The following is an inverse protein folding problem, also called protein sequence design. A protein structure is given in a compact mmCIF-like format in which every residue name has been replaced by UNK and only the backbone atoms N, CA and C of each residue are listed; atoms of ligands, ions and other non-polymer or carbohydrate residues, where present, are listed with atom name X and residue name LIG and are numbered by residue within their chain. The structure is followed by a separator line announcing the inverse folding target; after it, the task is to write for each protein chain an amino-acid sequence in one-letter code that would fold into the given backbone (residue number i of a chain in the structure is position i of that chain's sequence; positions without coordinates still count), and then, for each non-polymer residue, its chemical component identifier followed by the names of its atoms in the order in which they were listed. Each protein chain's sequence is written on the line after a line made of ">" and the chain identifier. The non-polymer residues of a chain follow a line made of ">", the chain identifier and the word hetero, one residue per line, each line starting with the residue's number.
data_IF_606766096390
#
_entry.id   IF_606766096390
#
_cell.length_a   1.000
_cell.length_b   1.000
_cell.length_c   1.000
_cell.angle_alpha   90.00
_cell.angle_beta   90.00
_cell.angle_gamma   90.00
#
_symmetry.space_group_name_H-M   'P 1'
#
loop_
_entity.id
_entity.type
_entity.pdbx_description
1 polymer ?
#
# COMPACT_ATOMS: atom_id res chain seq x y z
N UNK A 1 37.62 -67.33 1.92
CA UNK A 1 35.89 -67.22 3.03
C UNK A 1 35.62 -65.67 3.43
N UNK A 2 35.44 -64.78 2.66
CA UNK A 2 34.76 -63.31 2.92
C UNK A 2 33.42 -63.34 3.64
N UNK A 3 33.62 -63.06 4.80
CA UNK A 3 32.52 -62.97 5.40
C UNK A 3 31.64 -61.53 5.56
N UNK A 4 30.97 -61.17 4.73
CA UNK A 4 30.23 -60.22 4.35
C UNK A 4 28.81 -60.36 5.43
N UNK A 5 28.87 -59.51 5.97
CA UNK A 5 27.64 -59.53 6.85
C UNK A 5 26.68 -58.73 5.82
N UNK A 6 25.83 -59.07 6.43
CA UNK A 6 24.26 -58.04 5.42
C UNK A 6 24.20 -57.29 6.61
N UNK A 7 24.38 -56.10 5.44
CA UNK A 7 23.87 -54.50 6.07
C UNK A 7 22.32 -54.59 6.41
N UNK A 8 22.29 -54.72 7.78
CA UNK A 8 20.96 -54.98 8.61
C UNK A 8 20.88 -53.03 8.74
N UNK A 9 19.98 -52.73 7.49
CA UNK A 9 19.69 -50.95 7.49
C UNK A 9 18.71 -50.32 6.51
N UNK A 10 18.28 -51.05 5.87
CA UNK A 10 17.40 -50.47 5.32
C UNK A 10 15.99 -51.14 5.52
N UNK A 11 15.11 -50.51 6.96
CA UNK A 11 13.84 -50.27 7.09
C UNK A 11 13.26 -49.89 5.45
N UNK A 12 12.77 -50.24 4.73
CA UNK A 12 11.39 -49.91 3.85
C UNK A 12 10.75 -48.77 4.44
N UNK A 13 11.31 -47.67 4.14
CA UNK A 13 10.48 -46.64 4.21
C UNK A 13 9.12 -46.71 4.00
N UNK A 14 8.25 -46.81 4.42
CA UNK A 14 6.94 -47.37 4.18
C UNK A 14 6.20 -45.78 3.73
N UNK A 15 6.14 -46.12 2.43
CA UNK A 15 5.78 -44.85 1.52
C UNK A 15 4.22 -44.78 1.10
N UNK A 16 3.41 -44.96 1.75
CA UNK A 16 2.41 -45.10 1.77
C UNK A 16 1.69 -43.31 1.17
N UNK A 17 0.98 -43.26 0.40
CA UNK A 17 0.86 -41.67 -0.01
C UNK A 17 0.18 -41.12 1.00
N UNK A 18 -0.74 -41.62 1.92
CA UNK A 18 -1.12 -41.12 3.21
C UNK A 18 -0.08 -40.76 4.14
N UNK A 19 1.28 -41.48 3.97
CA UNK A 19 2.18 -40.82 4.78
C UNK A 19 3.01 -39.46 4.02
N UNK A 20 3.15 -39.65 2.92
CA UNK A 20 3.48 -38.78 1.75
C UNK A 20 2.69 -37.45 2.23
N UNK A 21 1.83 -37.32 2.15
CA UNK A 21 0.74 -36.31 2.45
C UNK A 21 0.89 -35.65 3.67
N UNK A 22 0.95 -36.41 4.86
CA UNK A 22 1.02 -36.17 6.10
C UNK A 22 2.02 -35.35 6.30
N UNK A 23 3.50 -36.12 5.36
CA UNK A 23 4.33 -35.34 5.93
C UNK A 23 4.48 -33.72 4.91
N UNK A 24 4.10 -33.76 3.85
CA UNK A 24 4.02 -33.07 3.05
C UNK A 24 3.22 -31.69 3.74
N UNK A 25 1.81 -31.71 4.37
CA UNK A 25 0.81 -31.43 5.12
C UNK A 25 1.81 -30.77 6.02
N UNK A 26 2.39 -30.86 6.79
CA UNK A 26 3.41 -30.46 8.38
C UNK A 26 4.50 -29.41 7.76
N UNK A 27 5.01 -29.63 6.47
CA UNK A 27 6.03 -28.83 5.89
C UNK A 27 5.13 -27.17 5.61
N UNK A 28 3.96 -27.58 4.88
CA UNK A 28 3.37 -26.46 4.10
C UNK A 28 2.97 -26.10 5.25
N UNK A 29 2.03 -26.29 6.12
CA UNK A 29 1.77 -25.96 7.80
C UNK A 29 2.51 -25.29 8.24
N UNK A 30 4.44 -25.79 8.37
CA UNK A 30 5.15 -24.78 8.88
C UNK A 30 5.71 -23.58 8.05
N UNK A 31 5.24 -23.70 7.02
CA UNK A 31 5.76 -22.88 5.71
C UNK A 31 5.11 -21.64 5.91
N UNK A 32 4.03 -22.10 5.88
CA UNK A 32 2.78 -21.13 5.93
C UNK A 32 3.06 -19.98 7.03
N UNK A 33 3.28 -20.63 8.41
CA UNK A 33 3.24 -20.10 9.78
C UNK A 33 4.42 -19.11 9.48
N UNK A 34 5.54 -19.37 8.93
CA UNK A 34 6.76 -18.61 8.75
C UNK A 34 6.59 -17.46 7.75
N UNK A 35 5.79 -17.72 6.67
CA UNK A 35 5.44 -16.49 5.86
C UNK A 35 4.45 -15.87 6.41
N UNK A 36 3.06 -16.46 7.07
CA UNK A 36 2.47 -14.83 7.80
C UNK A 36 3.67 -13.99 8.33
N UNK A 37 4.38 -14.45 9.41
CA UNK A 37 5.32 -13.60 10.10
C UNK A 37 6.14 -12.82 9.37
N UNK A 38 6.84 -13.63 8.48
CA UNK A 38 7.88 -12.32 7.62
C UNK A 38 6.57 -11.50 6.99
N UNK A 39 5.70 -12.38 6.46
CA UNK A 39 4.94 -11.04 5.70
C UNK A 39 4.27 -9.71 6.51
N UNK A 40 3.91 -10.44 7.72
CA UNK A 40 3.59 -9.06 8.72
C UNK A 40 4.55 -8.74 9.27
N UNK A 41 5.98 -9.08 9.63
CA UNK A 41 6.98 -7.85 9.45
C UNK A 41 7.33 -6.66 8.37
N UNK A 42 7.67 -7.63 7.44
CA UNK A 42 7.48 -6.71 6.23
C UNK A 42 7.00 -5.30 6.12
N UNK A 43 5.04 -5.53 6.57
CA UNK A 43 4.08 -4.70 6.16
C UNK A 43 4.36 -3.79 7.33
N UNK A 44 5.07 -4.18 8.79
CA UNK A 44 5.47 -3.38 9.52
C UNK A 44 6.58 -2.71 10.09
N UNK A 45 7.51 -3.04 8.98
CA UNK A 45 9.22 -2.78 8.78
C UNK A 45 9.73 -3.21 9.88
N UNK A 46 8.80 -4.47 10.64
CA UNK A 46 10.02 -4.46 12.14
C UNK A 46 10.70 -5.51 11.61
N UNK A 47 11.85 -5.73 12.58
CA UNK A 47 12.94 -6.81 12.51
C UNK A 47 12.74 -8.21 12.51
N UNK A 48 13.20 -8.72 12.01
CA UNK A 48 13.52 -9.96 11.31
C UNK A 48 14.13 -11.22 12.01
N UNK A 49 14.77 -10.45 13.80
CA UNK A 49 15.83 -10.91 14.26
C UNK A 49 14.66 -12.37 15.19
N UNK A 50 15.61 -12.79 15.21
CA UNK A 50 14.87 -14.83 15.65
C UNK A 50 14.28 -15.24 14.78
N UNK A 51 14.04 -15.39 13.71
CA UNK A 51 13.60 -16.05 12.70
C UNK A 51 14.78 -16.22 11.62
N UNK A 52 14.56 -17.94 11.68
CA UNK A 52 15.01 -19.07 10.85
C UNK A 52 15.95 -18.63 9.58
N UNK A 53 16.94 -18.52 9.29
CA UNK A 53 17.79 -17.81 8.27
C UNK A 53 17.66 -19.21 7.51
N UNK A 54 18.17 -20.31 8.22
CA UNK A 54 18.48 -21.83 7.36
C UNK A 54 17.86 -22.40 7.48
N UNK A 55 17.78 -23.96 6.50
CA UNK A 55 17.37 -25.35 6.63
C UNK A 55 16.56 -25.62 8.17
N UNK A 56 17.97 -26.00 8.58
CA UNK A 56 18.58 -26.34 10.09
C UNK A 56 17.86 -25.62 11.29
N UNK A 57 18.04 -24.14 11.30
CA UNK A 57 17.25 -23.30 12.16
C UNK A 57 15.86 -23.82 11.89
N UNK A 58 15.19 -23.61 10.98
CA UNK A 58 13.88 -24.31 10.22
C UNK A 58 13.28 -25.44 10.90
N UNK A 59 13.90 -26.37 10.93
CA UNK A 59 13.27 -27.58 11.34
C UNK A 59 14.00 -27.79 12.78
N UNK A 60 15.17 -27.30 13.28
CA UNK A 60 15.32 -27.90 14.47
C UNK A 60 14.95 -26.76 15.89
N UNK A 61 14.80 -25.41 15.03
CA UNK A 61 14.31 -24.65 16.71
C UNK A 61 13.04 -24.26 16.59
N UNK A 62 12.01 -24.38 17.54
CA UNK A 62 10.40 -23.78 17.34
C UNK A 62 10.46 -22.21 17.99
N UNK A 63 11.91 -21.64 18.05
CA UNK A 63 11.57 -20.42 19.13
C UNK A 63 11.12 -19.39 18.46
N UNK A 64 10.84 -19.50 17.54
CA UNK A 64 9.72 -18.36 16.61
C UNK A 64 8.74 -18.21 16.17
N UNK A 65 7.96 -19.44 16.91
CA UNK A 65 6.58 -19.86 16.84
C UNK A 65 5.67 -19.52 17.37
N UNK A 66 4.70 -18.85 17.06
CA UNK A 66 3.43 -18.24 18.07
C UNK A 66 3.09 -19.04 19.09
N UNK A 67 2.80 -19.01 20.25
CA UNK A 67 2.44 -19.55 21.02
C UNK A 67 0.60 -20.29 20.89
N UNK A 68 0.71 -21.19 20.81
CA UNK A 68 -0.88 -22.12 20.50
C UNK A 68 -0.78 -22.62 19.70
N UNK A 69 -0.15 -22.90 18.36
CA UNK A 69 0.53 -23.52 17.52
C UNK A 69 0.99 -25.24 18.29
N UNK A 70 0.10 -26.31 18.11
CA UNK A 70 0.46 -27.16 18.26
C UNK A 70 2.23 -27.70 17.78
N UNK A 71 2.93 -27.86 18.26
CA UNK A 71 4.17 -28.27 18.02
C UNK A 71 4.27 -29.98 16.73
N UNK A 72 4.06 -30.50 17.37
CA UNK A 72 3.80 -31.51 16.80
C UNK A 72 2.96 -32.06 15.46
N UNK A 73 2.26 -31.48 15.38
CA UNK A 73 1.37 -30.96 13.75
C UNK A 73 2.49 -30.25 12.86
N UNK A 74 3.30 -29.98 13.08
CA UNK A 74 3.82 -28.89 12.31
C UNK A 74 5.53 -29.28 12.46
N UNK A 75 5.93 -30.51 13.22
CA UNK A 75 7.06 -31.38 13.36
C UNK A 75 7.99 -31.91 12.16
N UNK A 76 8.94 -31.88 11.81
CA UNK A 76 9.11 -32.78 10.32
C UNK A 76 10.97 -32.78 10.50
N UNK A 77 11.66 -34.13 10.42
CA UNK A 77 13.16 -33.97 10.38
C UNK A 77 13.53 -33.83 8.94
N UNK A 78 15.07 -33.68 9.05
CA UNK A 78 15.46 -33.38 7.39
C UNK A 78 15.90 -33.92 6.70
N UNK A 79 15.76 -35.25 6.87
CA UNK A 79 15.33 -36.60 6.71
C UNK A 79 14.03 -36.61 5.72
N UNK A 80 12.74 -35.59 6.62
CA UNK A 80 11.54 -35.92 5.49
C UNK A 80 11.55 -34.90 4.67
N UNK A 81 12.30 -33.73 4.91
CA UNK A 81 12.64 -32.75 4.00
C UNK A 81 13.09 -32.67 2.46
N UNK A 82 14.22 -33.52 2.68
CA UNK A 82 14.98 -34.00 1.72
C UNK A 82 14.66 -35.46 0.76
N UNK A 83 13.47 -35.95 1.14
CA UNK A 83 12.48 -36.59 -0.02
C UNK A 83 12.23 -35.67 -0.92
N UNK A 84 12.66 -36.45 -2.33
CA UNK A 84 12.46 -35.76 -3.76
C UNK A 84 10.87 -35.26 -3.75
N UNK A 85 10.03 -35.53 -3.24
CA UNK A 85 8.52 -35.35 -3.69
C UNK A 85 8.40 -33.30 -2.55
N UNK A 86 9.04 -33.89 -1.43
CA UNK A 86 8.85 -32.31 -0.52
C UNK A 86 9.79 -31.33 -1.10
N UNK A 87 11.10 -32.00 -1.52
CA UNK A 87 12.38 -30.85 -1.92
C UNK A 87 11.47 -30.38 -2.40
N UNK A 88 11.36 -30.84 -4.13
CA UNK A 88 11.03 -30.20 -5.37
C UNK A 88 9.36 -29.05 -5.38
N UNK A 89 8.81 -29.86 -4.24
CA UNK A 89 7.37 -28.51 -4.04
C UNK A 89 7.85 -27.99 -2.82
N UNK A 90 8.92 -27.37 -1.96
CA UNK A 90 8.94 -26.46 -0.93
C UNK A 90 9.89 -25.66 -1.48
N UNK A 91 11.24 -26.07 -1.71
CA UNK A 91 12.56 -25.52 -1.98
C UNK A 91 12.64 -24.32 -2.05
N UNK A 92 12.10 -23.82 -3.46
CA UNK A 92 12.16 -22.57 -3.70
C UNK A 92 11.22 -21.41 -3.03
N UNK A 93 10.26 -22.01 -2.47
CA UNK A 93 9.42 -21.01 -1.49
C UNK A 93 9.94 -20.87 -0.28
N UNK A 94 10.79 -22.01 0.55
CA UNK A 94 11.40 -21.37 1.63
C UNK A 94 13.00 -20.72 1.46
N UNK A 95 13.64 -20.95 0.33
CA UNK A 95 14.75 -19.92 -0.09
C UNK A 95 14.51 -18.96 -0.44
N UNK A 96 12.90 -18.50 -0.71
CA UNK A 96 12.81 -17.09 -1.01
C UNK A 96 12.56 -16.66 0.46
N UNK A 97 12.09 -17.29 1.42
CA UNK A 97 11.25 -16.87 2.55
C UNK A 97 12.86 -16.69 3.21
N UNK A 98 13.77 -17.32 3.41
CA UNK A 98 15.38 -17.12 3.70
C UNK A 98 15.82 -15.89 2.73
N UNK A 99 16.01 -15.82 2.35
CA UNK A 99 16.43 -14.35 1.17
C UNK A 99 15.68 -13.21 1.78
N UNK A 100 14.23 -13.42 1.97
CA UNK A 100 13.74 -11.85 2.35
C UNK A 100 13.80 -11.74 3.84
N UNK A 101 14.05 -13.01 4.79
CA UNK A 101 14.42 -12.51 6.09
C UNK A 101 16.35 -12.11 6.40
N UNK A 102 16.94 -12.65 5.28
CA UNK A 102 18.18 -12.32 5.40
C UNK A 102 18.71 -10.74 4.51
N UNK A 103 17.94 -10.48 3.58
CA UNK A 103 17.96 -9.18 3.37
C UNK A 103 16.53 -8.43 3.63
N UNK A 104 16.27 -8.48 4.42
CA UNK A 104 14.64 -7.51 4.58
C UNK A 104 14.40 -6.16 3.76
N UNK A 105 13.54 -5.76 3.66
CA UNK A 105 13.00 -4.75 2.72
C UNK A 105 13.58 -3.65 3.96
N UNK A 106 14.63 -2.67 3.15
CA UNK A 106 15.30 -1.29 4.26
C UNK A 106 14.35 -0.42 4.78
N UNK A 107 13.55 -0.02 6.06
CA UNK A 107 13.04 1.17 6.33
C UNK A 107 13.68 2.57 5.42
N UNK A 108 14.73 2.59 5.39
CA UNK A 108 15.46 3.68 5.03
C UNK A 108 14.58 4.66 3.35
N UNK A 109 14.58 3.00 2.40
CA UNK A 109 14.81 3.37 0.92
C UNK A 109 13.12 3.80 1.25
N UNK A 110 12.09 2.95 1.83
CA UNK A 110 10.79 3.40 1.57
C UNK A 110 10.50 4.95 2.33
N UNK A 111 11.37 5.13 3.77
CA UNK A 111 11.40 6.54 3.78
C UNK A 111 11.69 7.78 2.84
N UNK A 112 13.06 7.11 2.08
CA UNK A 112 13.11 7.97 1.63
C UNK A 112 12.54 8.50 0.41
N UNK A 113 11.96 7.29 -0.32
CA UNK A 113 10.92 7.37 -1.28
C UNK A 113 9.47 8.12 -0.78
N UNK A 114 8.94 8.27 0.48
CA UNK A 114 7.66 9.06 0.86
C UNK A 114 8.43 10.25 1.26
N UNK A 115 9.80 10.41 2.00
CA UNK A 115 10.11 11.83 1.76
C UNK A 115 10.15 12.46 0.63
N UNK A 116 10.60 12.32 -0.68
CA UNK A 116 10.95 12.65 -1.58
C UNK A 116 9.35 12.81 -2.18
N UNK A 117 8.66 12.15 -2.36
CA UNK A 117 6.88 12.26 -2.88
C UNK A 117 6.72 13.18 -1.78
N UNK A 118 6.75 13.77 -0.52
CA UNK A 118 6.27 14.00 0.33
C UNK A 118 6.68 15.69 -0.51
N UNK A 119 8.00 16.21 -0.71
CA UNK A 119 8.54 17.58 -1.28
C UNK A 119 8.10 17.50 -2.38
N UNK A 120 7.75 16.61 -3.02
CA UNK A 120 6.82 16.82 -4.76
C UNK A 120 5.31 17.56 -4.10
N UNK A 121 4.79 16.73 -3.64
CA UNK A 121 3.22 17.18 -3.17
C UNK A 121 3.31 18.80 -2.54
N UNK A 122 4.04 19.01 -1.47
CA UNK A 122 4.90 20.32 -0.89
C UNK A 122 4.83 21.66 -2.19
N UNK A 123 5.47 20.79 -3.20
CA UNK A 123 5.90 22.29 -4.44
C UNK A 123 4.33 22.75 -4.81
N UNK A 124 3.94 20.96 -5.14
CA UNK A 124 2.38 21.13 -5.99
C UNK A 124 1.77 21.85 -5.49
N UNK A 125 1.06 21.90 -4.61
CA UNK A 125 0.73 22.64 -3.26
C UNK A 125 0.54 23.76 -3.40
N UNK A 126 2.14 24.65 -3.16
CA UNK A 126 2.60 25.68 -3.18
C UNK A 126 2.03 26.41 -4.40
N UNK A 127 2.29 25.67 -5.71
CA UNK A 127 2.19 26.01 -6.88
C UNK A 127 0.80 26.76 -7.17
N UNK A 128 0.02 25.68 -6.80
CA UNK A 128 -1.63 25.27 -6.90
C UNK A 128 -1.95 26.72 -6.35
N UNK A 129 -1.51 26.94 -4.87
CA UNK A 129 -1.91 28.22 -4.15
C UNK A 129 -1.55 29.27 -4.61
N UNK A 130 -0.28 29.51 -5.19
CA UNK A 130 -0.27 30.08 -6.04
C UNK A 130 -0.84 30.70 -7.13
N UNK A 131 -1.03 29.89 -7.81
CA UNK A 131 -2.05 29.74 -9.20
C UNK A 131 -3.62 30.34 -8.41
N UNK A 132 -4.38 29.96 -7.68
CA UNK A 132 -5.41 30.54 -6.88
C UNK A 132 -5.22 31.89 -6.34
N UNK A 133 -4.14 32.19 -5.99
CA UNK A 133 -3.97 33.48 -4.85
C UNK A 133 -4.34 34.12 -6.64
N UNK A 134 -3.67 34.33 -8.06
CA UNK A 134 -3.72 34.98 -8.93
C UNK A 134 -5.20 35.04 -10.06
N UNK A 135 -5.97 33.58 -9.32
CA UNK A 135 -7.01 33.66 -10.18
C UNK A 135 -7.93 34.60 -9.35
N UNK A 136 -7.66 34.67 -8.02
CA UNK A 136 -8.86 35.50 -6.77
C UNK A 136 -8.62 36.97 -7.37
N UNK A 137 -7.41 37.06 -7.72
CA UNK A 137 -6.60 38.88 -7.91
C UNK A 137 -7.40 39.31 -9.00
N UNK A 138 -7.86 38.07 -10.05
CA UNK A 138 -8.35 38.17 -11.50
C UNK A 138 -9.80 38.66 -11.19
N UNK A 139 -10.11 37.87 -10.74
CA UNK A 139 -12.07 37.55 -10.44
C UNK A 139 -12.18 38.78 -9.56
N UNK A 140 -11.35 39.49 -8.58
CA UNK A 140 -11.65 40.48 -7.30
C UNK A 140 -11.59 42.00 -8.44
N UNK A 141 -10.95 42.21 -9.63
CA UNK A 141 -10.73 43.10 -10.56
C UNK A 141 -11.75 43.05 -11.72
N UNK A 142 -12.42 41.86 -12.31
CA UNK A 142 -13.77 41.85 -13.05
C UNK A 142 -14.55 42.35 -11.94
N UNK A 143 -14.89 41.62 -11.19
CA UNK A 143 -15.93 41.97 -10.06
C UNK A 143 -16.14 43.37 -9.97
N UNK A 144 -15.02 44.29 -9.38
CA UNK A 144 -14.87 45.72 -9.31
C UNK A 144 -15.37 46.76 -11.04
N UNK A 145 -15.03 46.08 -11.51
CA UNK A 145 -15.11 46.31 -13.42
C UNK A 145 -16.61 46.51 -13.29
N UNK A 146 -17.27 44.96 -13.10
CA UNK A 146 -18.70 44.96 -13.39
C UNK A 146 -19.61 45.77 -12.15
N UNK A 147 -19.25 46.17 -10.75
CA UNK A 147 -19.61 47.21 -9.88
C UNK A 147 -19.67 49.09 -10.41
N UNK A 148 -18.65 48.96 -10.92
CA UNK A 148 -18.74 50.23 -11.51
C UNK A 148 -19.41 50.66 -12.94
N UNK A 149 -19.27 49.56 -13.64
CA UNK A 149 -20.57 49.38 -14.86
C UNK A 149 -21.33 49.25 -14.72
N UNK A 150 -22.63 48.78 -14.06
CA UNK A 150 -23.51 48.66 -12.80
C UNK A 150 -23.73 50.06 -12.64
N UNK A 151 -23.02 50.87 -11.51
CA UNK A 151 -23.04 51.85 -11.15
C UNK A 151 -23.47 52.80 -12.44
N UNK A 152 -22.54 53.15 -13.40
CA UNK A 152 -22.45 53.89 -14.29
C UNK A 152 -24.18 53.61 -15.30
N UNK A 153 -24.40 52.38 -15.24
CA UNK A 153 -25.70 52.12 -15.83
C UNK A 153 -26.97 52.32 -15.34
N UNK A 154 -26.61 52.78 -13.84
CA UNK A 154 -27.98 53.34 -12.65
C UNK A 154 -28.32 54.36 -12.94
N UNK A 155 -27.00 54.89 -13.14
CA UNK A 155 -26.96 56.46 -12.89
C UNK A 155 -27.93 56.81 -14.80
N UNK A 156 -27.27 56.52 -15.49
CA UNK A 156 -27.50 57.06 -16.30
C UNK A 156 -28.86 56.78 -16.70
N UNK A 157 -29.84 55.28 -16.39
CA UNK A 157 -31.24 54.94 -16.45
C UNK A 157 -31.64 55.91 -15.39
N UNK A 158 -31.23 56.98 -14.38
CA UNK A 158 -31.88 57.55 -13.35
C UNK A 158 -32.01 59.12 -14.21
N UNK A 159 -31.54 59.45 -15.52
CA UNK A 159 -31.49 60.76 -16.09
C UNK A 159 -31.76 60.99 -17.31
N UNK A 160 -31.99 59.56 -17.81
CA UNK A 160 -33.28 59.25 -18.66
C UNK A 160 -34.34 59.47 -18.31
N UNK A 161 -34.68 58.75 -17.27
CA UNK A 161 -36.05 58.54 -16.60
C UNK A 161 -36.75 60.01 -15.57
N UNK A 162 -35.03 60.84 -15.29
CA UNK A 162 -35.46 62.59 -15.00
C UNK A 162 -35.82 63.51 -16.39
N UNK A 163 -35.13 63.04 -17.43
CA UNK A 163 -35.21 63.87 -18.65
C UNK A 163 -37.09 63.37 -19.37
N UNK A 164 -37.31 61.89 -19.10
CA UNK A 164 -38.69 61.61 -19.89
C UNK A 164 -39.58 62.48 -19.01
N UNK A 165 -39.49 62.56 -17.76
CA UNK A 165 -40.66 63.18 -16.34
C UNK A 165 -40.52 64.75 -16.71
N UNK A 166 -39.45 65.39 -17.26
CA UNK A 166 -39.38 66.77 -17.64
C UNK A 166 -40.00 67.08 -18.87
N UNK A 167 -39.97 65.97 -19.85
CA UNK A 167 -40.38 66.30 -21.04
C UNK A 167 -41.97 66.30 -20.79
N UNK A 168 -42.75 65.19 -20.35
CA UNK A 168 -44.05 64.21 -19.42
C UNK A 168 -44.81 65.86 -19.12
N UNK A 169 -44.24 66.49 -18.24
CA UNK A 169 -44.82 67.89 -17.56
C UNK A 169 -44.75 69.27 -18.64
N UNK A 170 -44.34 68.93 -20.03
CA UNK A 170 -44.23 70.41 -20.99
C UNK A 170 -45.06 70.27 -21.78
N UNK A 171 -46.74 69.29 -22.21
CA UNK A 171 -47.60 69.16 -22.38
C UNK A 171 -48.57 69.93 -21.96
N UNK A 172 -49.08 71.65 -22.14
CA UNK A 172 -49.91 72.16 -22.16
C UNK A 172 -51.03 72.10 -23.30
N UNK A 173 -52.03 71.19 -22.58
CA UNK A 173 -52.90 70.98 -23.54
C UNK A 173 -54.24 72.81 -23.22
N UNK A 174 -53.51 73.04 -24.39
CA UNK A 174 -54.36 74.79 -24.73
C UNK A 174 -55.85 74.07 -25.23
N UNK A 175 -56.44 74.08 -24.52
CA UNK A 175 -58.34 73.77 -25.96
C UNK A 175 -58.15 75.40 -26.55
N UNK A 176 -58.66 74.68 -27.90
CA UNK A 176 -58.72 75.88 -28.72
C UNK A 176 -60.58 76.46 -28.14
N UNK A 177 -60.33 77.68 -28.47
CA UNK A 177 -61.86 78.21 -27.63
C UNK A 177 -63.10 77.33 -27.79
#
# INVERSE_FOLDING_TARGET
>A
MSKNKPNKGHKNVDTSEEKKAAASARIEKRISILEGIVSEREANFSDMEGLPKKLTEFTDSNDWIVSGIDPESIRFGRGTYYQKWNRDRFENRLNNLFNRMKYPKKVDDKVTELTAKNHQLTRENESLMAANLCLDRKLSREVKLLKTQLDASIAANRRLQNQLNRKADVIPFTKPK
#
